data_IF_949561082193
#
_entry.id   IF_949561082193
#
_cell.length_a   1.000
_cell.length_b   1.000
_cell.length_c   1.000
_cell.angle_alpha   90.00
_cell.angle_beta   90.00
_cell.angle_gamma   90.00
#
_symmetry.space_group_name_H-M   'P 1'
#
loop_
_entity.id
_entity.type
_entity.pdbx_description
1 polymer ?
#
# COMPACT_ATOMS: atom_id res chain seq x y z
N UNK A 1 10.83 -3.71 22.40
CA UNK A 1 11.64 -3.88 21.53
C UNK A 1 12.10 -2.73 20.41
N UNK A 2 13.20 -1.88 19.96
CA UNK A 2 13.07 -0.60 19.19
C UNK A 2 12.41 -0.98 18.00
N UNK A 3 11.92 -0.10 17.07
CA UNK A 3 11.07 -0.60 15.91
C UNK A 3 11.91 -0.74 14.63
N UNK A 4 12.15 -1.92 13.84
CA UNK A 4 13.29 -2.22 12.93
C UNK A 4 12.98 -1.08 12.41
N UNK A 5 14.25 -0.81 11.57
CA UNK A 5 14.18 0.43 11.17
C UNK A 5 13.62 -0.06 9.04
N UNK A 6 12.76 0.59 8.95
CA UNK A 6 11.66 0.29 7.89
C UNK A 6 12.54 0.97 6.66
N UNK A 7 13.49 0.16 5.97
CA UNK A 7 14.16 0.69 4.91
C UNK A 7 13.66 -0.22 3.55
N UNK A 8 14.16 0.50 2.69
CA UNK A 8 13.55 0.57 0.82
C UNK A 8 14.37 -0.84 0.26
N UNK A 9 13.40 -1.57 -0.30
CA UNK A 9 14.55 -2.81 -1.21
C UNK A 9 13.84 -2.44 -2.30
N UNK A 10 14.99 -2.57 -3.04
CA UNK A 10 14.88 -3.01 -4.91
C UNK A 10 15.09 -4.31 -5.22
N UNK A 11 14.24 -5.37 -6.24
CA UNK A 11 14.97 -6.24 -6.50
C UNK A 11 14.33 -6.39 -8.45
N UNK A 12 15.52 -7.09 -9.06
CA UNK A 12 15.09 -6.81 -10.58
C UNK A 12 15.27 -8.39 -10.94
N UNK A 13 13.67 -8.54 -10.98
CA UNK A 13 13.95 -10.11 -11.63
C UNK A 13 13.47 -10.02 -13.05
N UNK A 14 14.54 -10.37 -13.99
CA UNK A 14 14.32 -10.58 -15.59
C UNK A 14 13.43 -11.45 -15.95
N UNK A 15 12.17 -11.54 -16.87
CA UNK A 15 11.27 -11.78 -17.29
C UNK A 15 11.93 -12.74 -18.87
N UNK A 16 12.09 -12.17 -19.59
CA UNK A 16 12.19 -12.11 -21.06
C UNK A 16 13.66 -12.94 -21.27
N UNK A 17 14.67 -12.83 -20.41
CA UNK A 17 16.34 -13.08 -20.73
C UNK A 17 16.63 -14.77 -20.62
N UNK A 18 17.17 -15.36 -21.19
CA UNK A 18 17.86 -16.66 -20.54
C UNK A 18 18.00 -16.93 -19.31
N UNK A 19 18.23 -17.79 -18.99
CA UNK A 19 18.41 -17.78 -17.21
C UNK A 19 19.99 -17.92 -17.03
N UNK A 20 21.12 -18.22 -17.49
CA UNK A 20 22.46 -18.16 -17.76
C UNK A 20 22.69 -16.62 -18.03
N UNK A 21 21.96 -15.25 -18.81
CA UNK A 21 22.49 -14.38 -19.32
C UNK A 21 21.39 -13.89 -17.99
N UNK A 22 20.24 -14.03 -17.39
CA UNK A 22 18.95 -13.57 -16.61
C UNK A 22 19.81 -13.39 -15.28
N UNK A 23 20.94 -14.42 -14.57
CA UNK A 23 21.57 -14.13 -13.16
C UNK A 23 22.45 -13.09 -13.39
N UNK A 24 23.27 -12.29 -14.58
CA UNK A 24 24.32 -11.89 -14.60
C UNK A 24 24.05 -10.40 -15.19
N UNK A 25 22.94 -9.91 -15.38
CA UNK A 25 22.12 -8.95 -15.82
C UNK A 25 22.13 -7.56 -14.62
N UNK A 26 23.25 -6.88 -14.81
CA UNK A 26 22.79 -5.70 -13.80
C UNK A 26 22.47 -4.43 -14.61
N UNK A 27 21.50 -3.82 -13.65
CA UNK A 27 20.87 -2.87 -14.10
C UNK A 27 20.97 -1.62 -13.76
N UNK A 28 21.46 -0.42 -14.00
CA UNK A 28 21.33 1.04 -13.35
C UNK A 28 19.80 1.61 -12.90
N UNK A 29 19.46 1.80 -12.13
CA UNK A 29 18.21 2.55 -11.54
C UNK A 29 18.51 3.80 -10.92
N UNK A 30 17.55 4.91 -11.80
CA UNK A 30 17.57 6.24 -11.41
C UNK A 30 16.61 5.90 -10.38
N UNK A 31 16.64 6.22 -9.06
CA UNK A 31 15.57 6.82 -7.96
C UNK A 31 15.57 7.87 -7.14
N UNK A 32 14.44 8.11 -6.81
CA UNK A 32 13.73 9.70 -6.35
C UNK A 32 13.10 9.11 -5.18
N UNK A 33 12.95 9.63 -4.00
CA UNK A 33 12.36 9.92 -2.76
C UNK A 33 11.96 10.94 -2.76
N UNK A 34 11.01 11.26 -2.43
CA UNK A 34 9.85 12.29 -1.98
C UNK A 34 9.15 12.39 -0.61
N UNK A 35 10.12 12.92 0.47
CA UNK A 35 9.12 13.16 1.63
C UNK A 35 8.13 13.60 1.69
N UNK A 36 7.07 13.01 2.67
CA UNK A 36 5.94 14.00 3.05
C UNK A 36 4.97 14.31 1.41
N UNK A 37 5.10 13.31 0.40
CA UNK A 37 4.32 13.67 -0.93
C UNK A 37 3.16 14.22 -0.97
N UNK A 38 2.33 14.33 0.36
CA UNK A 38 1.19 14.85 0.90
C UNK A 38 1.22 16.43 0.74
N UNK A 39 1.98 16.65 1.01
CA UNK A 39 2.27 18.31 1.30
C UNK A 39 3.63 18.86 0.72
N UNK A 40 3.13 18.51 -0.53
CA UNK A 40 4.78 19.35 -1.18
C UNK A 40 5.30 20.66 -1.18
N UNK A 41 4.15 21.98 -0.58
CA UNK A 41 4.04 23.58 -0.56
C UNK A 41 4.82 23.26 0.78
N UNK A 42 4.71 22.38 1.66
CA UNK A 42 5.10 22.50 3.20
C UNK A 42 5.31 21.36 3.87
N UNK A 43 6.54 20.76 3.37
CA UNK A 43 7.19 19.30 4.03
C UNK A 43 7.43 19.17 5.74
N UNK A 44 7.08 18.66 5.95
CA UNK A 44 7.35 18.51 7.55
C UNK A 44 8.60 17.22 7.57
N UNK A 45 8.73 16.40 6.72
CA UNK A 45 9.77 15.17 6.69
C UNK A 45 11.20 15.58 5.69
N UNK A 46 12.28 15.60 6.08
CA UNK A 46 13.38 16.01 5.92
C UNK A 46 14.55 14.65 5.99
N UNK A 47 15.75 14.57 5.21
CA UNK A 47 16.53 13.85 5.28
C UNK A 47 17.61 14.06 6.05
N UNK A 48 17.93 13.17 7.20
CA UNK A 48 18.83 13.80 8.44
C UNK A 48 20.46 14.18 7.82
N UNK A 49 20.78 12.94 6.80
CA UNK A 49 21.87 13.49 5.97
C UNK A 49 22.21 15.01 5.21
N UNK A 50 20.45 15.18 4.83
CA UNK A 50 20.75 16.68 4.05
C UNK A 50 19.62 17.38 4.90
N UNK A 51 20.20 18.48 5.52
CA UNK A 51 19.38 18.96 6.32
C UNK A 51 18.37 19.91 5.03
N UNK A 52 17.05 19.76 5.40
CA UNK A 52 16.26 20.98 4.92
C UNK A 52 15.89 19.89 3.58
N UNK A 53 16.31 19.44 3.23
CA UNK A 53 15.86 18.61 1.62
C UNK A 53 15.08 17.12 2.02
N UNK A 54 13.49 17.59 1.52
CA UNK A 54 13.03 16.63 1.25
C UNK A 54 12.73 15.38 -0.22
N UNK A 55 13.40 15.92 -1.30
CA UNK A 55 13.34 14.96 -1.64
C UNK A 55 15.18 14.78 -2.26
N UNK A 56 15.78 13.68 -2.67
CA UNK A 56 16.62 12.90 -3.41
C UNK A 56 16.84 11.94 -3.96
N UNK A 57 17.74 12.39 -5.06
CA UNK A 57 18.01 11.40 -6.28
C UNK A 57 19.08 10.37 -5.71
N UNK A 58 18.96 9.43 -6.10
CA UNK A 58 20.14 8.15 -6.36
C UNK A 58 20.14 7.37 -7.61
N UNK A 59 21.16 6.86 -7.85
CA UNK A 59 21.84 5.55 -9.30
C UNK A 59 22.05 4.24 -8.22
N UNK A 60 21.26 3.19 -8.44
CA UNK A 60 21.85 2.09 -7.96
C UNK A 60 21.55 1.04 -8.93
N UNK A 61 23.30 0.61 -8.75
CA UNK A 61 23.17 -0.51 -9.67
C UNK A 61 22.80 -2.03 -9.04
N UNK A 62 21.95 -2.50 -9.43
CA UNK A 62 21.08 -3.46 -9.35
C UNK A 62 21.74 -4.75 -9.88
N UNK A 63 22.26 -5.92 -9.68
CA UNK A 63 21.96 -7.33 -9.87
C UNK A 63 20.86 -8.38 -9.51
N UNK A 64 20.74 -8.93 -11.09
CA UNK A 64 19.34 -9.39 -10.56
C UNK A 64 19.37 -10.88 -9.88
N UNK A 65 19.77 -11.18 -9.47
CA UNK A 65 20.28 -11.70 -8.36
C UNK A 65 20.32 -11.59 -6.55
N UNK A 66 20.02 -10.61 -6.66
CA UNK A 66 19.86 -10.30 -5.19
C UNK A 66 19.14 -9.10 -4.87
N UNK A 67 18.41 -8.67 -3.80
CA UNK A 67 17.67 -7.83 -3.15
C UNK A 67 18.49 -6.52 -2.80
N UNK A 68 18.29 -5.55 -3.23
CA UNK A 68 19.29 -4.43 -2.64
C UNK A 68 18.65 -3.59 -1.82
N UNK A 69 18.58 -3.71 -0.22
CA UNK A 69 18.40 -2.87 0.67
C UNK A 69 19.57 -1.43 1.36
N UNK A 70 18.11 -0.71 1.61
CA UNK A 70 18.83 0.39 2.37
C UNK A 70 18.04 1.51 2.93
N UNK A 71 18.53 1.91 4.26
CA UNK A 71 17.52 2.77 4.80
C UNK A 71 18.07 4.27 4.82
N UNK A 72 17.46 5.25 5.30
CA UNK A 72 17.71 6.42 5.66
C UNK A 72 17.14 7.01 6.85
N UNK A 73 18.05 7.58 7.67
CA UNK A 73 17.81 8.65 8.36
C UNK A 73 16.41 9.76 8.10
N UNK A 74 15.83 10.34 9.19
CA UNK A 74 14.71 11.34 8.24
C UNK A 74 14.11 11.97 9.79
N UNK A 75 13.74 12.97 9.80
CA UNK A 75 13.46 13.92 11.14
C UNK A 75 12.49 14.83 10.73
N UNK A 76 11.24 15.03 11.79
CA UNK A 76 10.86 16.29 11.56
C UNK A 76 10.77 17.12 12.34
N UNK A 77 10.28 18.47 11.82
CA UNK A 77 10.04 19.43 11.86
C UNK A 77 9.81 19.45 13.40
N UNK A 78 9.97 20.40 14.60
CA UNK A 78 9.63 19.94 16.04
C UNK A 78 8.23 21.06 16.00
N UNK A 79 7.95 21.79 15.51
CA UNK A 79 6.08 22.60 14.87
C UNK A 79 5.58 23.26 13.91
N UNK A 80 5.49 21.62 13.93
CA UNK A 80 4.46 20.99 12.18
C UNK A 80 2.74 21.24 12.77
N UNK A 81 2.03 21.94 12.50
CA UNK A 81 0.49 22.25 12.73
C UNK A 81 -0.45 21.12 12.18
N UNK A 82 -0.34 20.81 11.18
CA UNK A 82 -0.56 19.59 10.37
C UNK A 82 0.28 18.26 11.01
N UNK A 83 -0.87 17.49 11.99
CA UNK A 83 -0.54 16.27 12.51
C UNK A 83 -1.41 15.06 12.24
N UNK A 84 -2.51 15.36 11.27
CA UNK A 84 -3.31 14.52 10.76
C UNK A 84 -2.81 14.27 9.85
N UNK A 85 -2.68 14.72 8.45
CA UNK A 85 -2.31 14.08 7.17
C UNK A 85 -1.17 13.19 7.47
N UNK A 86 -1.09 11.71 7.28
CA UNK A 86 0.19 11.29 7.31
C UNK A 86 1.32 11.52 6.62
N UNK A 87 2.73 11.08 6.76
CA UNK A 87 4.00 11.31 7.06
C UNK A 87 4.17 10.41 5.62
N UNK A 88 3.77 10.89 4.05
CA UNK A 88 3.71 9.52 3.01
C UNK A 88 4.98 10.00 2.34
N UNK A 89 5.66 8.60 2.26
CA UNK A 89 7.27 8.74 1.32
C UNK A 89 6.82 8.08 0.03
N UNK A 90 7.39 8.63 -0.89
CA UNK A 90 7.16 7.91 -2.30
C UNK A 90 8.33 8.04 -2.79
N UNK A 91 8.58 6.38 -3.14
CA UNK A 91 9.05 6.15 -4.37
C UNK A 91 9.40 5.85 -5.15
N UNK A 92 9.72 6.83 -6.11
CA UNK A 92 9.80 6.87 -7.76
C UNK A 92 10.94 6.14 -8.43
N UNK A 93 10.89 5.07 -9.27
CA UNK A 93 11.98 4.76 -10.15
C UNK A 93 12.06 4.63 -11.30
N UNK A 94 13.27 4.33 -12.45
CA UNK A 94 13.24 4.35 -13.70
C UNK A 94 14.43 3.85 -13.97
N UNK A 95 14.72 3.14 -15.74
CA UNK A 95 15.67 2.30 -15.61
C UNK A 95 16.39 3.27 -16.55
N UNK A 96 17.82 3.46 -15.85
CA UNK A 96 19.18 4.30 -16.46
C UNK A 96 19.26 3.87 -18.02
N UNK A 97 18.82 5.09 -19.06
CA UNK A 97 19.02 4.48 -20.32
C UNK A 97 20.38 4.85 -21.02
N UNK A 98 21.19 3.03 -20.60
CA UNK A 98 22.80 3.35 -21.27
C UNK A 98 22.98 3.21 -22.71
N UNK A 99 22.24 4.80 -23.45
CA UNK A 99 22.48 5.24 -24.68
C UNK A 99 24.10 4.76 -25.52
N UNK A 100 25.23 4.30 -24.57
CA UNK A 100 26.27 4.28 -25.26
C UNK A 100 26.69 3.56 -25.45
N UNK A 101 26.10 2.05 -25.74
CA UNK A 101 25.90 0.40 -26.36
C UNK A 101 25.76 0.90 -27.92
N UNK A 102 24.88 1.93 -27.71
CA UNK A 102 24.60 2.44 -29.34
C UNK A 102 25.27 3.00 -30.48
N UNK A 103 26.38 4.15 -29.75
CA UNK A 103 26.66 5.31 -30.54
C UNK A 103 28.65 4.69 -30.64
N UNK A 104 28.69 3.39 -30.29
CA UNK A 104 30.28 3.21 -30.16
C UNK A 104 31.00 2.12 -31.81
N UNK A 105 30.05 1.90 -32.55
CA UNK A 105 30.87 0.68 -33.49
C UNK A 105 30.18 1.25 -34.98
N UNK A 106 31.03 2.23 -35.32
CA UNK A 106 31.39 2.68 -37.04
C UNK A 106 32.16 1.66 -37.57
N UNK A 107 32.70 0.60 -37.30
CA UNK A 107 33.74 -0.52 -37.54
C UNK A 107 32.82 -1.50 -38.15
N UNK A 108 33.16 -1.77 -39.16
CA UNK A 108 32.85 -3.00 -39.83
C UNK A 108 33.51 -4.29 -39.19
N UNK A 109 32.51 -4.81 -37.89
CA UNK A 109 32.64 -5.84 -37.95
C UNK A 109 31.43 -6.62 -36.55
N UNK A 110 30.17 -7.60 -37.35
CA UNK A 110 29.25 -7.85 -36.03
C UNK A 110 28.78 -6.84 -34.93
N UNK A 111 28.07 -6.31 -34.95
CA UNK A 111 27.02 -5.20 -34.08
C UNK A 111 26.05 -6.29 -33.72
N UNK A 112 27.06 -6.46 -32.42
CA UNK A 112 26.52 -7.14 -31.12
C UNK A 112 24.80 -5.81 -31.14
N UNK A 113 23.86 -6.10 -31.52
CA UNK A 113 22.84 -5.18 -31.37
C UNK A 113 22.18 -5.02 -29.45
N UNK A 114 22.88 -5.12 -28.63
CA UNK A 114 23.09 -5.10 -26.93
C UNK A 114 21.40 -4.53 -27.18
N UNK A 115 20.45 -5.29 -26.87
CA UNK A 115 18.89 -5.10 -26.58
C UNK A 115 19.31 -4.15 -25.30
N UNK A 116 18.79 -2.98 -24.80
CA UNK A 116 18.59 -2.79 -23.76
C UNK A 116 17.19 -2.97 -23.02
N UNK A 117 17.17 -3.34 -21.62
CA UNK A 117 16.09 -3.84 -21.41
C UNK A 117 15.16 -2.34 -20.99
N UNK A 118 13.82 -2.92 -20.92
CA UNK A 118 12.65 -1.59 -20.44
C UNK A 118 12.19 -2.64 -19.07
N UNK A 119 11.44 -1.83 -18.42
CA UNK A 119 10.97 -2.11 -17.33
C UNK A 119 9.45 -2.59 -17.77
N UNK A 120 8.93 -3.33 -17.17
CA UNK A 120 7.16 -3.53 -17.25
C UNK A 120 6.26 -2.22 -17.06
N UNK A 121 5.53 -1.95 -18.82
CA UNK A 121 5.02 -0.97 -19.07
C UNK A 121 3.16 -1.28 -17.80
N UNK A 122 3.17 -2.62 -17.50
CA UNK A 122 2.23 -2.72 -16.77
C UNK A 122 2.40 -2.61 -15.35
N UNK A 123 3.30 -2.07 -14.56
CA UNK A 123 3.43 -2.09 -13.36
C UNK A 123 3.95 -0.60 -12.96
N UNK A 124 2.97 -0.22 -12.22
CA UNK A 124 3.44 1.02 -11.51
C UNK A 124 5.09 1.57 -11.13
N UNK A 125 4.95 2.13 -11.47
CA UNK A 125 7.01 2.97 -10.91
C UNK A 125 6.66 3.92 -10.10
N UNK A 126 6.17 3.64 -9.01
CA UNK A 126 6.02 4.55 -7.98
C UNK A 126 5.36 3.88 -6.90
N UNK A 127 5.92 3.56 -5.51
CA UNK A 127 5.88 3.16 -4.50
C UNK A 127 5.22 3.94 -3.80
N UNK A 128 5.17 3.98 -2.56
CA UNK A 128 3.90 4.59 -1.05
C UNK A 128 4.30 3.77 -0.13
N UNK A 129 4.36 4.30 0.85
CA UNK A 129 4.63 3.66 2.53
C UNK A 129 4.40 5.12 2.80
N UNK A 130 3.45 5.15 4.55
CA UNK A 130 3.19 6.75 5.07
C UNK A 130 3.40 5.92 6.61
N UNK A 131 3.69 6.94 7.14
CA UNK A 131 3.41 6.67 8.55
C UNK A 131 2.67 8.07 9.14
N UNK A 132 1.89 7.21 9.92
CA UNK A 132 0.71 8.44 10.76
C UNK A 132 1.80 9.27 12.27
N UNK A 133 1.06 10.18 12.79
CA UNK A 133 1.76 10.70 13.86
C UNK A 133 0.24 10.67 15.11
N UNK A 134 0.76 9.90 15.82
CA UNK A 134 0.09 9.63 17.05
C UNK A 134 -0.24 10.69 18.11
N UNK A 135 -1.63 11.02 17.78
CA UNK A 135 -2.34 12.12 19.24
C UNK A 135 -3.67 11.64 19.67
N UNK A 136 -3.41 12.21 20.88
CA UNK A 136 -4.38 11.76 21.96
C UNK A 136 -4.41 10.25 22.72
N UNK A 137 -3.64 9.64 22.48
CA UNK A 137 -2.72 8.38 23.45
C UNK A 137 -2.45 8.49 24.77
N UNK A 138 -2.95 10.06 25.56
CA UNK A 138 -2.88 10.23 27.18
C UNK A 138 -1.49 10.15 27.33
N UNK A 139 -1.30 10.32 28.69
CA UNK A 139 -0.08 10.61 29.26
C UNK A 139 1.57 9.80 29.36
N UNK A 140 1.26 8.61 28.76
CA UNK A 140 2.20 7.85 28.33
C UNK A 140 2.43 7.97 27.13
N UNK A 141 2.12 8.28 26.22
CA UNK A 141 2.23 8.70 24.28
C UNK A 141 2.38 7.85 23.91
N UNK A 142 1.55 6.66 24.29
CA UNK A 142 0.99 5.16 23.85
C UNK A 142 -0.71 4.78 23.39
N UNK A 143 -1.25 4.82 22.59
CA UNK A 143 -2.25 4.70 21.82
C UNK A 143 -2.40 2.84 22.09
N UNK A 144 -3.31 2.96 23.00
CA UNK A 144 -3.82 0.89 23.16
C UNK A 144 -5.68 1.06 22.94
N UNK A 145 -5.68 0.59 21.67
CA UNK A 145 -7.12 0.73 21.19
C UNK A 145 -7.69 -0.50 21.32
N UNK A 146 -9.41 -0.76 21.09
CA UNK A 146 -9.66 -1.69 21.99
C UNK A 146 -10.94 -1.77 20.51
N UNK A 147 -10.42 -2.74 19.54
CA UNK A 147 -11.11 -2.88 18.77
C UNK A 147 -12.08 -4.14 18.67
N UNK A 148 -13.14 -4.14 18.13
CA UNK A 148 -14.45 -4.95 18.14
C UNK A 148 -14.51 -5.00 16.70
N UNK A 149 -15.06 -6.01 16.02
CA UNK A 149 -15.65 -6.24 15.03
C UNK A 149 -16.58 -7.74 14.77
N UNK A 150 -18.09 -7.44 14.10
CA UNK A 150 -18.90 -8.38 14.32
C UNK A 150 -19.49 -8.52 12.65
N UNK A 151 -19.04 -9.54 12.30
CA UNK A 151 -19.68 -9.88 10.81
C UNK A 151 -21.41 -10.42 11.00
N UNK A 152 -22.12 -9.91 10.20
CA UNK A 152 -23.47 -10.96 10.15
C UNK A 152 -23.80 -11.43 9.10
N UNK A 153 -23.92 -12.31 8.46
CA UNK A 153 -24.22 -12.11 7.39
C UNK A 153 -25.82 -12.04 7.11
N UNK A 154 -26.34 -11.09 5.64
CA UNK A 154 -27.84 -11.51 5.17
C UNK A 154 -29.08 -12.33 5.88
N UNK A 155 -28.34 -13.92 5.31
CA UNK A 155 -29.00 -15.08 4.91
C UNK A 155 -28.29 -16.15 6.09
N UNK A 156 -28.94 -16.91 6.83
CA UNK A 156 -28.57 -18.20 7.47
C UNK A 156 -27.88 -19.11 6.07
N UNK A 157 -28.88 -19.76 5.06
CA UNK A 157 -28.43 -20.28 4.20
C UNK A 157 -28.64 -19.76 3.05
N UNK A 158 -27.41 -20.21 2.03
CA UNK A 158 -27.74 -19.73 0.80
C UNK A 158 -27.91 -20.87 -0.30
N UNK A 159 -28.65 -20.74 -1.07
CA UNK A 159 -28.66 -21.71 -2.49
C UNK A 159 -27.73 -21.16 -2.95
N UNK A 160 -26.91 -22.49 -3.48
CA UNK A 160 -26.03 -22.76 -4.84
C UNK A 160 -26.60 -22.74 -5.91
N UNK A 161 -26.34 -21.92 -7.10
CA UNK A 161 -27.03 -21.68 -8.31
C UNK A 161 -28.36 -21.11 -8.06
N UNK A 162 -28.97 -20.11 -7.10
CA UNK A 162 -29.97 -19.69 -7.23
C UNK A 162 -29.79 -17.94 -7.91
N UNK A 163 -28.13 -17.40 -8.41
CA UNK A 163 -27.88 -16.43 -8.70
C UNK A 163 -27.87 -15.68 -7.71
N UNK A 164 -28.39 -15.39 -6.97
CA UNK A 164 -28.36 -14.08 -5.40
C UNK A 164 -27.33 -13.40 -5.15
N UNK A 165 -27.31 -12.31 -4.41
CA UNK A 165 -26.07 -12.09 -4.03
C UNK A 165 -26.27 -11.99 -2.28
N UNK A 166 -24.85 -12.28 -1.67
CA UNK A 166 -24.63 -12.83 -0.68
C UNK A 166 -23.91 -11.76 0.24
N UNK A 167 -24.93 -11.11 1.14
CA UNK A 167 -24.53 -9.53 1.87
C UNK A 167 -23.77 -10.23 3.11
N UNK A 168 -22.61 -9.87 3.67
CA UNK A 168 -22.34 -9.38 4.86
C UNK A 168 -22.47 -7.83 5.72
N UNK A 169 -22.97 -7.77 6.76
CA UNK A 169 -22.67 -6.83 7.41
C UNK A 169 -21.45 -6.71 8.60
N UNK A 170 -20.61 -5.69 8.32
CA UNK A 170 -19.89 -5.39 9.27
C UNK A 170 -19.96 -4.46 9.88
N UNK A 171 -20.10 -4.64 11.33
CA UNK A 171 -19.91 -3.70 12.50
C UNK A 171 -18.25 -3.38 12.94
N UNK A 172 -17.79 -2.17 13.26
CA UNK A 172 -16.27 -2.17 13.56
C UNK A 172 -16.75 -1.18 14.98
N UNK A 173 -16.11 -0.67 16.09
CA UNK A 173 -16.64 -0.28 17.06
C UNK A 173 -15.21 -0.37 17.96
N UNK A 174 -14.62 0.99 18.26
CA UNK A 174 -13.57 1.34 19.50
C UNK A 174 -13.81 1.39 20.58
N UNK A 175 -13.59 0.58 21.28
CA UNK A 175 -14.23 1.06 23.03
C UNK A 175 -12.71 1.62 23.73
N UNK A 176 -11.25 1.70 23.21
CA UNK A 176 -10.89 1.62 23.56
C UNK A 176 -9.97 3.29 23.13
N UNK A 177 -8.64 3.73 23.46
CA UNK A 177 -8.21 5.38 22.79
C UNK A 177 -8.28 5.27 21.07
N UNK A 178 -7.88 5.96 20.76
CA UNK A 178 -7.79 6.44 19.02
C UNK A 178 -6.90 5.23 18.53
N UNK A 179 -7.46 4.70 17.63
CA UNK A 179 -7.07 3.92 16.79
C UNK A 179 -6.42 3.93 15.22
N UNK A 180 -4.89 4.56 15.42
CA UNK A 180 -3.92 4.78 13.93
C UNK A 180 -4.05 3.65 12.84
N UNK A 181 -4.29 4.04 11.79
CA UNK A 181 -3.93 3.27 10.48
C UNK A 181 -4.74 2.16 11.01
N UNK A 182 -5.82 2.04 10.96
CA UNK A 182 -7.39 1.05 11.63
C UNK A 182 -7.64 0.64 9.83
N UNK A 183 -7.81 -1.08 9.91
CA UNK A 183 -8.19 -1.57 8.77
C UNK A 183 -8.62 -3.00 9.21
N UNK A 184 -9.67 -3.71 8.55
CA UNK A 184 -9.99 -4.67 9.00
C UNK A 184 -10.03 -5.26 7.51
N UNK A 185 -9.39 -6.63 7.67
CA UNK A 185 -9.02 -7.85 6.52
C UNK A 185 -10.30 -8.99 6.34
N UNK A 186 -11.35 -9.19 5.68
CA UNK A 186 -12.16 -10.23 5.25
C UNK A 186 -11.73 -10.81 4.24
N UNK A 187 -11.43 -12.27 4.42
CA UNK A 187 -11.09 -13.21 3.92
C UNK A 187 -12.45 -14.09 2.94
N UNK A 188 -12.25 -13.80 1.61
CA UNK A 188 -13.19 -14.86 1.21
C UNK A 188 -12.83 -16.21 0.58
N UNK A 189 -14.22 -17.14 0.66
CA UNK A 189 -13.49 -18.39 0.56
C UNK A 189 -13.94 -18.21 -1.06
N UNK A 190 -12.91 -19.88 -1.19
CA UNK A 190 -12.79 -19.80 -3.19
C UNK A 190 -14.19 -19.87 -3.52
N UNK A 191 -14.55 -18.97 -4.91
CA UNK A 191 -15.82 -19.11 -5.57
C UNK A 191 -16.57 -18.05 -5.23
N UNK A 192 -16.42 -17.26 -4.58
CA UNK A 192 -16.98 -15.85 -4.23
C UNK A 192 -16.17 -14.58 -4.68
N UNK A 193 -16.90 -13.71 -5.04
CA UNK A 193 -16.42 -12.42 -5.79
C UNK A 193 -16.83 -11.24 -5.40
N UNK A 194 -16.29 -10.65 -4.61
CA UNK A 194 -16.36 -9.20 -4.48
C UNK A 194 -17.02 -8.02 -5.20
N UNK A 195 -18.11 -7.60 -5.14
CA UNK A 195 -19.18 -6.49 -5.96
C UNK A 195 -18.53 -5.01 -5.74
N UNK A 196 -18.87 -4.76 -4.06
CA UNK A 196 -19.06 -3.80 -3.96
C UNK A 196 -19.13 -3.18 -2.29
N UNK A 197 -19.07 -2.59 -1.53
CA UNK A 197 -18.97 -1.83 -0.02
C UNK A 197 -19.90 -0.62 -0.18
N UNK A 198 -21.34 -1.09 0.49
CA UNK A 198 -22.28 0.34 0.76
C UNK A 198 -21.84 0.61 2.33
N UNK A 199 -22.00 2.01 2.46
CA UNK A 199 -22.19 2.95 3.89
C UNK A 199 -23.32 3.25 4.00
N UNK A 200 -24.08 2.73 5.57
CA UNK A 200 -25.41 2.76 5.94
C UNK A 200 -25.11 3.59 7.26
N UNK A 201 -24.11 4.21 7.64
CA UNK A 201 -23.83 5.35 8.84
C UNK A 201 -24.34 6.84 8.02
N UNK A 202 -25.37 7.70 8.79
CA UNK A 202 -25.75 8.81 8.52
C UNK A 202 -24.43 9.46 8.89
N UNK A 203 -23.45 9.52 9.83
CA UNK A 203 -22.38 10.06 9.80
C UNK A 203 -21.60 9.91 9.15
N UNK A 204 -20.58 10.51 7.67
CA UNK A 204 -19.55 9.84 7.35
C UNK A 204 -18.34 10.57 8.16
N UNK A 205 -18.11 10.50 9.31
CA UNK A 205 -16.82 11.53 9.92
C UNK A 205 -15.50 10.75 9.73
N UNK A 206 -15.76 9.03 9.93
CA UNK A 206 -14.61 8.09 9.64
C UNK A 206 -14.07 8.46 7.85
N UNK A 207 -13.68 8.28 7.01
CA UNK A 207 -13.69 7.73 5.61
C UNK A 207 -13.36 5.84 5.96
N UNK A 208 -14.32 5.51 5.24
CA UNK A 208 -14.07 4.29 4.53
C UNK A 208 -14.01 4.02 3.41
N UNK A 209 -12.50 3.07 3.14
CA UNK A 209 -12.35 2.78 1.47
C UNK A 209 -12.16 1.43 1.54
N UNK A 210 -12.62 0.27 0.83
CA UNK A 210 -12.18 -0.96 0.54
C UNK A 210 -11.40 -1.29 -0.72
N UNK A 211 -10.48 -1.84 -0.62
CA UNK A 211 -9.64 -3.01 -1.74
C UNK A 211 -10.47 -4.18 -2.47
N UNK A 212 -10.84 -4.38 -3.57
CA UNK A 212 -11.26 -5.76 -4.01
C UNK A 212 -9.74 -6.72 -3.61
N UNK A 213 -10.60 -7.72 -3.08
CA UNK A 213 -9.64 -8.84 -3.33
C UNK A 213 -9.06 -9.28 -4.27
N UNK A 214 -7.32 -10.06 -4.37
CA UNK A 214 -6.58 -10.16 -5.64
C UNK A 214 -6.42 -11.76 -5.32
N UNK A 215 -5.79 -12.34 -6.44
CA UNK A 215 -5.18 -13.25 -5.84
C UNK A 215 -3.61 -13.28 -5.41
N UNK A 216 -3.27 -12.28 -5.06
CA UNK A 216 -1.81 -11.72 -4.67
C UNK A 216 -2.05 -11.66 -2.76
N UNK A 217 -3.82 -11.04 -3.25
CA UNK A 217 -3.97 -11.12 -1.19
C UNK A 217 -4.50 -12.42 -0.75
N UNK A 218 -4.15 -13.61 -1.04
CA UNK A 218 -5.43 -14.64 -1.33
C UNK A 218 -6.46 -14.63 -1.02
N UNK A 219 -7.38 -13.66 -1.77
CA UNK A 219 -8.97 -13.63 -1.74
C UNK A 219 -9.10 -12.45 -0.65
N UNK A 220 -8.46 -11.88 -0.30
CA UNK A 220 -8.83 -11.10 1.20
C UNK A 220 -9.17 -9.44 0.69
N UNK A 221 -10.26 -9.36 1.02
CA UNK A 221 -10.77 -7.89 1.09
C UNK A 221 -10.53 -7.13 2.02
N UNK A 222 -9.86 -6.26 1.65
CA UNK A 222 -9.09 -5.11 2.69
C UNK A 222 -9.60 -3.79 2.92
N UNK A 223 -10.08 -3.16 4.31
CA UNK A 223 -10.95 -2.19 3.90
C UNK A 223 -10.39 -1.23 5.28
N UNK A 224 -10.16 0.09 4.95
CA UNK A 224 -9.56 1.43 5.42
C UNK A 224 -11.25 1.50 6.21
N UNK A 225 -10.66 1.18 7.98
CA UNK A 225 -11.61 2.22 8.57
C UNK A 225 -11.10 3.60 9.64
N UNK A 226 -10.37 4.23 8.92
CA UNK A 226 -9.93 5.68 9.57
C UNK A 226 -8.68 5.94 10.14
N UNK A 227 -7.97 7.18 10.15
CA UNK A 227 -6.41 7.20 10.38
C UNK A 227 -7.04 8.08 11.17
N UNK A 228 -7.03 8.64 12.62
CA UNK A 228 -7.30 7.60 13.33
C UNK A 228 -8.97 7.16 13.41
N UNK A 229 -9.46 5.84 13.77
CA UNK A 229 -10.55 5.62 14.40
C UNK A 229 -10.73 6.03 15.69
N UNK A 230 -11.85 6.82 15.73
CA UNK A 230 -11.50 7.56 17.14
C UNK A 230 -12.04 6.64 18.62
N UNK A 231 -11.42 6.94 19.75
CA UNK A 231 -11.89 6.76 21.05
C UNK A 231 -13.58 6.62 21.13
N UNK A 232 -14.25 5.66 21.34
CA UNK A 232 -15.59 5.31 21.49
C UNK A 232 -16.36 5.59 20.39
N UNK A 233 -15.77 5.50 18.96
CA UNK A 233 -16.67 5.74 17.70
C UNK A 233 -17.06 4.44 17.15
N UNK A 234 -18.44 4.53 17.12
CA UNK A 234 -18.86 2.81 16.22
C UNK A 234 -19.39 3.24 14.93
N UNK A 235 -18.60 2.54 13.96
CA UNK A 235 -18.78 2.54 13.04
C UNK A 235 -20.00 2.15 12.50
N UNK A 236 -21.30 2.14 12.97
CA UNK A 236 -23.28 1.85 12.60
C UNK A 236 -23.66 3.00 13.75
N UNK A 237 -24.92 3.64 13.10
CA UNK A 237 -25.80 4.05 14.28
C UNK A 237 -26.67 3.50 13.47
N UNK A 238 -27.73 2.95 15.32
CA UNK A 238 -28.58 2.22 15.27
C UNK A 238 -30.35 3.35 15.51
N UNK A 239 -30.50 3.16 13.73
CA UNK A 239 -32.16 3.37 14.13
C UNK A 239 -32.49 3.09 12.88
N UNK A 240 -33.42 1.99 13.11
CA UNK A 240 -33.94 1.09 11.97
C UNK A 240 -33.40 0.84 10.54
N UNK A 241 -32.35 -0.08 10.70
CA UNK A 241 -31.97 -0.83 9.54
C UNK A 241 -30.38 0.01 8.71
N UNK A 242 -29.58 -0.52 8.12
CA UNK A 242 -28.25 -0.44 7.68
C UNK A 242 -27.32 -0.55 8.29
N UNK A 243 -26.45 -1.50 7.53
CA UNK A 243 -24.96 -1.69 8.11
C UNK A 243 -23.57 -1.53 7.27
N UNK A 244 -22.31 -1.59 7.11
CA UNK A 244 -21.35 -1.61 6.08
C UNK A 244 -22.17 -2.93 5.41
N UNK A 245 -22.60 -3.13 4.39
CA UNK A 245 -23.19 -4.06 3.44
C UNK A 245 -21.76 -4.40 2.53
N UNK A 246 -20.71 -5.28 2.74
CA UNK A 246 -20.39 -6.09 1.43
C UNK A 246 -21.10 -6.91 0.47
N UNK A 247 -21.78 -6.35 -0.13
CA UNK A 247 -22.04 -7.49 -1.52
C UNK A 247 -21.28 -8.10 -2.26
N UNK A 248 -21.21 -9.40 -1.63
CA UNK A 248 -20.54 -10.52 -2.29
C UNK A 248 -21.34 -11.52 -3.77
N UNK A 249 -20.87 -11.11 -4.73
CA UNK A 249 -21.52 -12.18 -5.38
C UNK A 249 -20.79 -13.78 -5.76
N UNK A 250 -21.47 -14.53 -5.60
CA UNK A 250 -21.19 -15.96 -5.29
C UNK A 250 -21.25 -16.48 -6.88
N UNK A 251 -20.32 -16.69 -7.85
CA UNK A 251 -20.75 -17.49 -9.31
C UNK A 251 -19.31 -19.10 -8.92
N UNK A 252 -19.93 -19.59 -7.85
CA UNK A 252 -19.23 -21.28 -7.70
C UNK A 252 -19.61 -21.39 -9.20
N UNK A 253 -18.54 -21.62 -9.93
CA UNK A 253 -18.41 -22.86 -11.16
C UNK A 253 -17.96 -23.69 -10.27
N UNK A 254 -18.69 -25.00 -10.21
CA UNK A 254 -18.60 -26.11 -10.38
C UNK A 254 -17.58 -26.97 -11.31
N UNK A 255 -16.19 -27.52 -11.35
CA UNK A 255 -15.72 -28.32 -12.52
C UNK A 255 -16.23 -29.44 -12.20
#
# INVERSE_FOLDING_TARGET
MPPTPRGVCLQHDPTSAPAHHAALMQSDFDVQFVLDSKKPKSPRLFFLAHEGKHIMNFTYRIDSSYRYCRSYFVYIKPTIRDKLTPLEVELRYSLKSNTRSQLSDTSRRRVSRSLAPILDLDQEQITRDSISIQTNCGINNICIPDLYLLAKPSVTHYLLGSGGEFEIDVLVENKGQDAFEAVYDLQLPPGMNYINFDRLDEERDVPVQCSAPTPQTNNTLKCDIGNPLPENKLVRNLHNDTHIQIVVKKRLKFV
#
